data_IF_422946642577
#
_entry.id   IF_422946642577
#
_cell.length_a   1.000
_cell.length_b   1.000
_cell.length_c   1.000
_cell.angle_alpha   90.00
_cell.angle_beta   90.00
_cell.angle_gamma   90.00
#
_symmetry.space_group_name_H-M   'P 1'
#
loop_
_entity.id
_entity.type
_entity.pdbx_description
1 polymer ?
#
# COMPACT_ATOMS: atom_id res chain seq x y z
N UNK A 1 103.69 -13.58 26.80
CA UNK A 1 102.96 -14.74 25.53
C UNK A 1 102.31 -12.79 25.17
N UNK A 2 102.79 -12.23 24.24
CA UNK A 2 102.44 -11.44 23.03
C UNK A 2 100.53 -10.70 23.53
N UNK A 3 100.49 -9.30 22.94
CA UNK A 3 101.08 -8.21 22.35
C UNK A 3 100.19 -7.12 21.92
N UNK A 4 101.14 -6.08 21.68
CA UNK A 4 100.18 -4.42 21.77
C UNK A 4 100.14 -4.90 20.41
N UNK A 5 98.80 -3.39 20.06
CA UNK A 5 98.80 -2.41 19.23
C UNK A 5 97.25 -2.14 19.16
N UNK A 6 97.15 -1.18 18.83
CA UNK A 6 96.31 -0.28 18.10
C UNK A 6 96.07 -0.22 16.59
N UNK A 7 95.26 0.11 16.08
CA UNK A 7 94.05 1.30 15.27
C UNK A 7 92.81 1.64 15.06
N UNK A 8 93.15 2.53 14.13
CA UNK A 8 92.46 3.89 14.05
C UNK A 8 90.84 3.00 13.48
N UNK A 9 89.71 4.10 13.37
CA UNK A 9 88.24 3.52 13.24
C UNK A 9 87.62 4.00 11.65
N UNK A 10 86.66 3.91 11.50
CA UNK A 10 85.93 4.05 10.28
C UNK A 10 84.41 4.42 10.61
N UNK A 11 84.22 5.83 10.10
CA UNK A 11 82.85 5.67 9.82
C UNK A 11 82.33 5.21 8.72
N UNK A 12 80.56 4.93 9.65
CA UNK A 12 79.99 3.84 8.99
C UNK A 12 77.92 4.39 9.05
N UNK A 13 78.07 5.40 7.66
CA UNK A 13 76.23 5.87 7.74
C UNK A 13 75.06 4.47 7.97
N UNK A 14 74.25 4.85 8.29
CA UNK A 14 72.38 4.26 7.69
C UNK A 14 71.94 3.36 8.47
N UNK A 15 71.27 3.47 9.49
CA UNK A 15 69.76 3.01 9.18
C UNK A 15 68.83 3.70 10.26
N UNK A 16 68.25 4.68 9.54
CA UNK A 16 66.93 4.80 9.97
C UNK A 16 66.04 4.06 10.22
N UNK A 17 65.37 3.15 11.36
CA UNK A 17 64.53 2.26 11.07
C UNK A 17 63.06 3.30 11.29
N UNK A 18 62.82 3.83 9.91
CA UNK A 18 61.92 3.97 9.96
C UNK A 18 60.73 2.88 10.37
N UNK A 19 59.73 2.76 10.96
CA UNK A 19 59.09 2.04 10.93
C UNK A 19 58.01 2.52 10.05
N UNK A 20 57.21 1.80 9.16
CA UNK A 20 56.42 2.19 8.29
C UNK A 20 55.51 2.35 9.23
N UNK A 21 54.80 3.53 9.74
CA UNK A 21 52.94 3.28 10.02
C UNK A 21 52.40 3.54 8.34
N UNK A 22 52.37 2.27 8.66
CA UNK A 22 51.13 1.85 7.38
C UNK A 22 50.32 3.11 7.60
N UNK A 23 50.36 3.91 6.85
CA UNK A 23 49.04 5.00 6.24
C UNK A 23 48.09 4.91 5.90
N UNK A 24 47.01 4.78 6.96
CA UNK A 24 45.31 4.35 6.64
C UNK A 24 45.62 5.16 5.07
N UNK A 25 45.28 4.94 3.62
CA UNK A 25 44.60 5.56 2.74
C UNK A 25 43.75 5.87 3.20
N UNK A 26 42.88 7.49 2.50
CA UNK A 26 41.77 7.87 2.93
C UNK A 26 41.05 7.20 2.99
N UNK A 27 39.97 7.00 4.46
CA UNK A 27 38.87 5.95 4.10
C UNK A 27 37.72 6.05 2.88
N UNK A 28 37.39 5.12 2.07
CA UNK A 28 36.69 5.07 1.20
C UNK A 28 35.26 6.38 1.94
N UNK A 29 34.69 7.17 0.76
CA UNK A 29 33.70 8.57 1.67
C UNK A 29 31.96 7.03 1.67
N UNK A 30 32.38 6.15 1.55
CA UNK A 30 31.16 5.13 1.93
C UNK A 30 31.77 3.49 2.20
N UNK A 31 32.22 3.41 3.67
CA UNK A 31 32.69 2.23 3.76
C UNK A 31 32.32 0.36 3.50
N UNK A 32 30.77 0.81 3.14
CA UNK A 32 30.43 -0.22 2.91
C UNK A 32 29.55 0.11 1.15
N UNK A 33 30.06 -1.08 0.86
CA UNK A 33 29.42 -0.96 -0.83
C UNK A 33 28.13 -2.40 -0.40
N UNK A 34 27.12 -1.90 -0.76
CA UNK A 34 25.45 -2.24 -0.67
C UNK A 34 25.39 -3.05 -1.93
N UNK A 35 24.57 -4.05 -2.27
CA UNK A 35 24.28 -4.67 -3.39
C UNK A 35 23.02 -3.93 -4.00
N UNK A 36 22.50 -3.03 -3.26
CA UNK A 36 21.49 -2.49 -3.71
C UNK A 36 21.30 -0.91 -3.19
N UNK A 37 21.00 0.65 -3.09
CA UNK A 37 20.58 1.32 -2.07
C UNK A 37 19.26 1.31 -1.93
N UNK A 38 18.82 0.88 -2.99
CA UNK A 38 17.14 0.66 -3.61
C UNK A 38 16.55 -1.00 -4.06
N UNK A 39 15.61 -1.19 -3.34
CA UNK A 39 15.02 -2.77 -3.53
C UNK A 39 13.43 -1.98 -3.75
N UNK A 40 13.01 -3.21 -4.78
CA UNK A 40 11.86 -3.64 -5.09
C UNK A 40 10.98 -4.32 -5.24
N UNK A 41 9.93 -4.76 -4.80
CA UNK A 41 9.06 -5.83 -4.93
C UNK A 41 7.87 -5.74 -5.06
N UNK A 42 7.07 -6.69 -6.21
CA UNK A 42 6.18 -6.45 -7.12
C UNK A 42 5.69 -7.73 -5.87
N UNK A 43 4.33 -7.32 -4.89
CA UNK A 43 3.28 -8.45 -4.39
C UNK A 43 2.12 -9.07 -5.07
N UNK A 44 2.03 -10.39 -4.67
CA UNK A 44 0.99 -10.91 -4.88
C UNK A 44 -0.16 -10.17 -4.02
N UNK A 45 -1.64 -10.18 -4.53
CA UNK A 45 -3.26 -10.13 -3.89
C UNK A 45 -2.79 -10.58 -2.99
N UNK A 46 -3.34 -10.28 -1.28
CA UNK A 46 -3.94 -10.78 -0.53
C UNK A 46 -2.27 -10.70 0.89
N UNK A 47 -1.32 -10.67 0.00
CA UNK A 47 -0.19 -10.58 1.11
C UNK A 47 -0.44 -9.62 2.10
N UNK A 48 0.17 -10.16 3.39
CA UNK A 48 0.66 -8.95 4.21
C UNK A 48 1.42 -8.59 4.50
N UNK A 49 2.99 -9.63 4.46
CA UNK A 49 4.07 -8.66 4.59
C UNK A 49 5.00 -8.82 3.28
N UNK A 50 6.31 -8.34 3.16
CA UNK A 50 7.01 -8.30 2.05
C UNK A 50 8.37 -8.32 2.93
N UNK A 51 9.28 -8.90 2.63
CA UNK A 51 10.75 -9.30 2.85
C UNK A 51 11.72 -8.41 1.98
N UNK A 52 12.40 -7.67 2.34
CA UNK A 52 13.73 -7.35 1.64
C UNK A 52 14.63 -7.10 2.59
N UNK A 53 15.88 -8.23 1.64
CA UNK A 53 17.56 -8.31 2.22
C UNK A 53 17.93 -8.03 1.46
N UNK A 54 18.86 -6.85 2.21
CA UNK A 54 20.13 -6.28 1.78
C UNK A 54 21.36 -6.52 1.74
N UNK A 55 22.36 -6.55 1.35
CA UNK A 55 24.04 -7.06 1.44
C UNK A 55 24.76 -6.00 1.18
N UNK A 56 25.86 -6.05 2.02
CA UNK A 56 26.69 -5.25 2.32
C UNK A 56 28.50 -5.70 2.12
N UNK A 57 29.10 -5.10 2.00
CA UNK A 57 30.66 -5.54 2.14
C UNK A 57 31.34 -4.26 2.76
N UNK A 58 32.14 -4.66 4.01
CA UNK A 58 33.17 -3.76 4.22
C UNK A 58 34.63 -3.41 3.25
N UNK A 59 34.38 -2.25 2.69
CA UNK A 59 35.93 -2.42 1.70
C UNK A 59 37.07 -1.18 2.61
N UNK A 60 36.76 -0.96 3.91
CA UNK A 60 37.41 -0.26 4.71
C UNK A 60 38.62 -1.01 5.77
N UNK A 61 39.80 -0.54 5.73
CA UNK A 61 40.65 -0.93 6.42
C UNK A 61 40.12 -1.25 7.97
N UNK A 62 39.35 -0.48 8.47
CA UNK A 62 38.60 -0.66 9.81
C UNK A 62 37.41 -1.46 9.46
N UNK A 63 37.28 -1.87 11.22
CA UNK A 63 36.41 -2.35 11.47
C UNK A 63 34.62 -1.57 10.66
N UNK A 64 34.03 -1.82 10.84
CA UNK A 64 32.49 -0.57 10.73
C UNK A 64 31.51 -1.31 11.85
N UNK A 65 30.48 -0.02 12.38
CA UNK A 65 29.68 -0.46 13.36
C UNK A 65 28.61 -0.02 13.18
N UNK A 66 27.36 -1.07 12.98
CA UNK A 66 26.17 -0.41 12.64
C UNK A 66 25.61 -0.05 13.85
N UNK A 67 24.95 0.71 14.26
CA UNK A 67 25.05 1.09 15.96
C UNK A 67 23.31 0.69 15.74
N UNK A 68 22.44 1.54 15.29
CA UNK A 68 21.15 1.22 15.32
C UNK A 68 20.29 1.50 13.36
N UNK A 69 19.14 0.98 13.47
CA UNK A 69 18.57 1.27 12.51
C UNK A 69 17.47 1.75 12.85
N UNK A 70 17.00 2.92 12.11
CA UNK A 70 15.67 3.78 12.32
C UNK A 70 14.75 3.57 10.44
N UNK A 71 13.51 3.36 11.02
CA UNK A 71 12.40 3.26 9.49
C UNK A 71 11.94 4.28 9.90
N UNK A 72 11.20 4.78 8.27
CA UNK A 72 10.18 5.79 8.68
C UNK A 72 8.72 5.69 9.35
N UNK A 73 8.67 4.75 9.47
CA UNK A 73 6.98 4.17 10.60
C UNK A 73 7.31 3.32 11.04
N UNK A 74 6.14 2.74 12.24
CA UNK A 74 6.46 1.31 12.59
C UNK A 74 5.92 -0.29 11.87
N UNK A 75 5.57 0.69 10.51
CA UNK A 75 4.70 -0.11 9.55
C UNK A 75 6.14 -0.85 9.38
N UNK A 76 7.07 -0.74 9.51
CA UNK A 76 8.39 -1.21 8.76
C UNK A 76 9.85 -1.93 10.02
N UNK A 77 9.61 -3.02 9.73
CA UNK A 77 11.07 -3.38 10.74
C UNK A 77 12.17 -3.49 10.18
N UNK A 78 13.23 -2.86 10.30
CA UNK A 78 14.95 -3.72 10.24
C UNK A 78 15.51 -4.49 11.11
N UNK A 79 15.98 -5.75 10.89
CA UNK A 79 16.41 -6.59 12.09
C UNK A 79 18.20 -6.83 11.15
N UNK A 80 18.70 -7.11 12.33
CA UNK A 80 20.01 -7.33 12.68
C UNK A 80 19.91 -8.05 13.70
N UNK A 81 21.67 -9.10 13.52
CA UNK A 81 21.77 -9.80 14.30
C UNK A 81 22.15 -9.53 15.69
N UNK A 82 22.62 -8.14 15.66
CA UNK A 82 23.08 -7.59 16.93
C UNK A 82 23.20 -6.09 16.95
N UNK A 83 23.43 -5.46 18.11
CA UNK A 83 23.68 -3.79 18.30
C UNK A 83 24.46 -3.65 19.13
N UNK A 84 25.46 -3.22 18.89
CA UNK A 84 25.99 -2.95 17.77
C UNK A 84 26.22 -4.04 16.41
N UNK A 85 26.00 -4.22 15.20
CA UNK A 85 26.22 -5.33 14.37
C UNK A 85 27.97 -4.74 13.65
N UNK A 86 29.07 -5.44 14.14
CA UNK A 86 30.12 -5.22 13.70
C UNK A 86 30.40 -6.35 12.45
N UNK A 87 30.96 -5.39 11.51
CA UNK A 87 31.36 -5.61 10.15
C UNK A 87 32.55 -5.28 9.56
N UNK A 88 33.71 -7.34 10.27
CA UNK A 88 34.89 -6.64 9.96
C UNK A 88 35.69 -6.43 8.60
N UNK A 89 37.22 -5.74 8.14
CA UNK A 89 37.34 -5.11 6.94
C UNK A 89 37.67 -6.57 6.25
N UNK A 90 36.92 -6.14 5.07
CA UNK A 90 36.63 -7.01 3.82
C UNK A 90 35.40 -8.05 4.18
N UNK A 91 34.36 -7.95 5.67
CA UNK A 91 33.61 -8.90 5.80
C UNK A 91 32.54 -8.47 5.52
N UNK A 92 31.15 -9.34 5.19
CA UNK A 92 29.86 -9.17 4.34
C UNK A 92 28.78 -9.07 6.11
N UNK A 93 27.81 -8.06 5.87
CA UNK A 93 26.88 -7.76 6.89
C UNK A 93 25.35 -7.94 6.08
N UNK A 94 24.44 -8.18 6.90
CA UNK A 94 22.88 -8.89 6.00
C UNK A 94 22.28 -8.06 6.92
N UNK A 95 21.54 -7.22 6.04
CA UNK A 95 20.01 -6.66 6.97
C UNK A 95 19.04 -6.69 5.92
N UNK A 96 17.75 -7.83 7.09
CA UNK A 96 16.60 -7.55 6.70
C UNK A 96 15.16 -6.58 7.19
N UNK A 97 14.85 -6.40 6.60
CA UNK A 97 13.71 -5.19 6.16
C UNK A 97 12.15 -6.15 6.19
N UNK A 98 11.39 -6.07 7.07
CA UNK A 98 10.00 -6.57 6.72
C UNK A 98 9.01 -5.51 6.39
N UNK A 99 8.38 -5.12 5.74
CA UNK A 99 7.69 -3.87 5.26
C UNK A 99 5.67 -4.70 5.61
N UNK A 100 5.08 -4.50 6.42
CA UNK A 100 3.74 -5.02 6.76
C UNK A 100 2.83 -3.75 5.28
N UNK A 101 1.80 -4.56 4.84
CA UNK A 101 1.58 -3.89 3.77
C UNK A 101 -0.39 -4.37 3.80
N UNK A 102 -0.69 -4.73 4.83
CA UNK A 102 -2.04 -4.85 5.40
C UNK A 102 -2.59 -3.54 5.19
N UNK A 103 -3.93 -3.50 4.20
CA UNK A 103 -4.68 -2.37 4.12
C UNK A 103 -3.98 -1.19 3.04
N UNK A 104 -2.65 -1.03 2.30
CA UNK A 104 -2.49 -0.28 1.49
C UNK A 104 -2.23 -0.75 0.25
N UNK A 105 -1.46 0.12 -0.93
CA UNK A 105 -1.90 -0.34 -1.98
C UNK A 105 -1.54 0.41 -3.10
N UNK A 106 -1.12 0.50 -4.11
CA UNK A 106 -0.20 0.99 -5.31
C UNK A 106 1.19 0.29 -4.45
N UNK A 107 2.38 2.14 -5.00
CA UNK A 107 3.96 1.68 -4.74
C UNK A 107 3.76 2.44 -3.09
N UNK A 108 4.06 1.53 -2.20
CA UNK A 108 4.65 1.63 -0.68
C UNK A 108 6.10 2.17 -0.63
N UNK A 109 6.58 3.15 -0.62
CA UNK A 109 8.11 3.37 -0.23
C UNK A 109 8.29 3.68 0.88
N UNK A 110 9.00 3.17 1.62
CA UNK A 110 9.84 3.33 2.99
C UNK A 110 11.46 3.83 2.94
N UNK A 111 12.16 4.28 4.09
CA UNK A 111 12.99 4.54 4.21
C UNK A 111 13.80 4.14 4.96
N UNK A 112 15.01 3.39 5.26
CA UNK A 112 15.39 2.60 5.87
C UNK A 112 17.13 3.24 6.27
N UNK A 113 16.68 3.98 7.62
CA UNK A 113 18.17 4.87 8.28
C UNK A 113 19.16 3.60 8.81
N UNK A 114 20.26 3.84 8.25
CA UNK A 114 21.47 2.78 9.17
C UNK A 114 22.41 3.70 9.64
N UNK A 115 21.79 3.48 11.11
CA UNK A 115 23.18 4.67 11.80
C UNK A 115 24.51 3.78 12.04
N UNK A 116 25.27 4.22 10.93
CA UNK A 116 26.91 3.51 11.30
C UNK A 116 27.92 4.10 12.13
N UNK A 117 29.02 3.77 12.31
CA UNK A 117 30.05 4.35 12.60
C UNK A 117 30.80 5.83 11.90
N UNK A 118 30.59 5.38 10.45
CA UNK A 118 31.09 6.37 9.47
C UNK A 118 30.00 7.91 8.74
N UNK A 119 28.57 7.26 9.78
CA UNK A 119 27.58 7.98 9.14
C UNK A 119 26.11 7.81 9.23
N UNK A 120 25.54 8.44 9.07
CA UNK A 120 23.71 7.82 8.35
C UNK A 120 24.11 7.38 6.99
N UNK A 121 23.60 6.17 6.55
CA UNK A 121 23.12 5.48 4.98
C UNK A 121 22.02 5.55 5.14
N UNK A 122 20.75 5.75 3.64
CA UNK A 122 19.77 5.39 3.98
C UNK A 122 19.43 4.35 2.73
N UNK A 123 18.70 3.60 2.69
CA UNK A 123 18.48 2.23 1.89
C UNK A 123 17.10 2.83 1.69
N UNK A 124 16.63 2.09 0.47
CA UNK A 124 14.75 2.83 0.12
C UNK A 124 14.16 1.28 0.01
N UNK A 125 13.03 0.97 0.26
CA UNK A 125 12.52 -0.01 -0.32
C UNK A 125 10.79 0.36 -0.59
N UNK A 126 10.63 -0.20 -2.03
CA UNK A 126 9.10 -0.06 -2.25
C UNK A 126 8.49 -1.26 -2.34
N UNK A 127 7.63 -1.49 -1.82
CA UNK A 127 6.51 -2.75 -2.25
C UNK A 127 5.37 -2.11 -3.56
N UNK A 128 5.54 -2.92 -4.56
CA UNK A 128 4.21 -2.40 -5.31
C UNK A 128 3.40 -3.50 -5.21
N UNK A 129 2.38 -3.19 -4.20
CA UNK A 129 0.98 -3.17 -3.58
C UNK A 129 -0.20 -3.63 -4.60
N UNK A 130 -0.84 -4.54 -5.24
CA UNK A 130 -1.90 -4.65 -6.28
C UNK A 130 -2.88 -3.78 -6.01
N UNK A 131 -3.08 -2.59 -6.55
CA UNK A 131 -4.20 -1.76 -6.15
C UNK A 131 -5.81 -2.45 -6.50
N UNK A 132 -6.51 -2.84 -5.73
CA UNK A 132 -8.01 -3.72 -6.40
C UNK A 132 -8.85 -2.96 -6.96
N UNK A 133 -8.50 -1.62 -6.85
CA UNK A 133 -9.59 -0.37 -8.02
C UNK A 133 -8.93 0.35 -8.38
N UNK A 134 -7.17 0.37 -8.90
CA UNK A 134 -6.66 0.84 -9.86
C UNK A 134 -7.48 0.30 -11.23
N UNK A 135 -7.68 -0.92 -11.65
CA UNK A 135 -8.29 -1.27 -12.75
C UNK A 135 -9.64 -0.43 -12.78
N UNK A 136 -10.13 -0.42 -12.25
CA UNK A 136 -11.79 0.65 -12.41
C UNK A 136 -11.81 2.30 -12.47
N UNK A 137 -10.84 2.61 -12.33
CA UNK A 137 -10.72 3.51 -12.67
C UNK A 137 -10.04 4.03 -14.74
N UNK A 138 -9.90 3.03 -15.09
CA UNK A 138 -9.68 2.93 -16.64
C UNK A 138 -10.24 1.22 -17.22
N UNK A 139 -11.97 1.04 -16.66
CA UNK A 139 -12.16 0.14 -17.95
C UNK A 139 -12.12 0.35 -18.42
N UNK A 140 -11.93 -0.26 -20.10
CA UNK A 140 -11.69 -0.31 -21.10
C UNK A 140 -13.22 -0.63 -21.24
N UNK A 141 -13.69 -0.11 -22.95
CA UNK A 141 -14.86 -0.06 -23.16
C UNK A 141 -15.57 -1.96 -23.53
N UNK A 142 -14.45 -2.94 -23.67
CA UNK A 142 -14.34 -4.38 -23.62
C UNK A 142 -15.18 -4.35 -22.24
N UNK A 143 -13.98 -4.36 -21.16
CA UNK A 143 -14.56 -4.16 -19.81
C UNK A 143 -15.78 -4.42 -19.15
N UNK A 144 -16.12 -3.33 -19.43
CA UNK A 144 -17.50 -2.59 -19.36
C UNK A 144 -18.60 -3.04 -20.09
N UNK A 145 -18.41 -3.76 -21.27
CA UNK A 145 -18.98 -4.28 -21.99
C UNK A 145 -19.66 -5.74 -21.09
N UNK A 146 -18.31 -6.16 -20.89
CA UNK A 146 -18.47 -7.92 -20.35
C UNK A 146 -19.16 -7.20 -18.73
N UNK A 147 -18.73 -6.63 -18.13
CA UNK A 147 -19.29 -5.95 -16.65
C UNK A 147 -20.69 -6.25 -16.77
N UNK A 148 -21.31 -5.45 -17.44
CA UNK A 148 -22.83 -5.28 -18.48
C UNK A 148 -23.53 -6.57 -18.60
N UNK A 149 -22.74 -7.06 -19.35
CA UNK A 149 -23.18 -8.82 -20.02
C UNK A 149 -23.89 -9.82 -18.58
N UNK A 150 -22.40 -9.60 -18.01
CA UNK A 150 -22.88 -10.67 -16.45
C UNK A 150 -23.66 -9.72 -15.56
N UNK A 151 -24.10 -8.55 -15.46
CA UNK A 151 -25.03 -8.21 -14.77
C UNK A 151 -26.51 -8.34 -15.71
N UNK A 152 -26.45 -8.08 -16.89
CA UNK A 152 -27.34 -8.75 -17.43
C UNK A 152 -27.53 -10.28 -17.77
N UNK A 153 -26.86 -10.97 -17.49
CA UNK A 153 -27.06 -12.59 -17.24
C UNK A 153 -27.35 -12.99 -15.59
N UNK A 154 -26.81 -12.53 -14.62
CA UNK A 154 -27.26 -12.62 -13.43
C UNK A 154 -27.55 -11.00 -12.58
N UNK A 155 -28.46 -10.55 -12.61
CA UNK A 155 -28.49 -9.48 -11.59
C UNK A 155 -27.83 -9.06 -10.34
N UNK A 156 -28.06 -10.62 -9.87
CA UNK A 156 -26.96 -10.60 -8.45
C UNK A 156 -26.05 -11.02 -8.54
N UNK A 157 -25.04 -10.80 -9.54
CA UNK A 157 -23.57 -10.97 -9.89
C UNK A 157 -23.02 -10.04 -9.23
N UNK A 158 -23.48 -8.66 -9.32
CA UNK A 158 -22.69 -8.06 -8.55
C UNK A 158 -22.40 -7.66 -6.85
N UNK A 159 -23.42 -8.88 -6.03
CA UNK A 159 -23.25 -8.83 -4.52
C UNK A 159 -22.39 -10.51 -4.74
N UNK A 160 -21.42 -10.50 -5.28
CA UNK A 160 -20.60 -12.18 -5.45
C UNK A 160 -19.27 -11.73 -5.79
N UNK A 161 -18.40 -12.75 -5.08
CA UNK A 161 -16.85 -12.81 -5.82
C UNK A 161 -15.93 -11.71 -5.53
N UNK A 162 -15.39 -11.06 -6.30
CA UNK A 162 -14.66 -10.17 -6.75
C UNK A 162 -15.35 -9.18 -6.59
N UNK A 163 -16.63 -8.64 -7.08
CA UNK A 163 -17.83 -7.60 -6.63
C UNK A 163 -18.10 -7.02 -5.12
N UNK A 164 -18.03 -8.15 -4.18
CA UNK A 164 -17.92 -7.67 -2.56
C UNK A 164 -17.28 -6.72 -2.51
N UNK A 165 -16.25 -6.05 -2.32
CA UNK A 165 -15.30 -5.20 -1.98
C UNK A 165 -16.14 -4.06 -2.04
N UNK A 166 -16.21 -3.83 -3.37
CA UNK A 166 -17.02 -2.58 -4.22
C UNK A 166 -18.84 -2.25 -3.65
N UNK A 167 -19.07 -3.53 -4.29
CA UNK A 167 -20.59 -3.57 -4.03
C UNK A 167 -21.71 -4.08 -2.79
N UNK A 168 -20.54 -4.75 -1.93
CA UNK A 168 -21.20 -5.28 -0.71
C UNK A 168 -20.62 -4.70 0.64
N UNK A 169 -19.64 -4.57 0.53
CA UNK A 169 -18.42 -4.17 1.98
C UNK A 169 -19.31 -2.72 2.71
N UNK A 170 -19.21 -1.67 1.32
CA UNK A 170 -19.66 -0.44 1.69
C UNK A 170 -20.94 -0.38 2.48
N UNK A 171 -21.79 -1.59 2.56
CA UNK A 171 -22.77 -1.26 2.78
C UNK A 171 -23.23 -1.39 4.14
N UNK A 172 -21.89 -2.18 4.75
CA UNK A 172 -22.07 -3.32 6.32
C UNK A 172 -22.09 -2.03 7.21
N UNK A 173 -23.10 -2.09 8.08
CA UNK A 173 -23.86 -0.98 9.19
C UNK A 173 -24.24 -0.10 9.36
N UNK A 174 -24.62 0.27 7.85
CA UNK A 174 -25.02 1.25 6.96
C UNK A 174 -27.10 1.26 7.10
N UNK A 175 -27.39 2.72 7.62
CA UNK A 175 -28.52 2.93 7.20
C UNK A 175 -28.95 4.04 6.70
N UNK A 176 -30.44 4.30 6.47
CA UNK A 176 -31.09 5.17 5.99
C UNK A 176 -30.26 6.22 4.69
N UNK A 177 -29.99 7.63 4.59
CA UNK A 177 -29.11 7.90 4.16
C UNK A 177 -27.50 7.51 3.51
N UNK A 178 -26.96 7.40 4.86
CA UNK A 178 -25.22 6.56 3.98
C UNK A 178 -25.81 5.17 3.78
N UNK A 179 -26.89 4.34 4.13
CA UNK A 179 -27.04 3.29 3.14
C UNK A 179 -27.39 3.58 1.56
N UNK A 180 -28.23 4.38 1.81
CA UNK A 180 -28.54 4.62 0.13
C UNK A 180 -27.43 5.10 -0.61
N UNK A 181 -26.14 6.30 -0.08
CA UNK A 181 -25.21 6.66 -1.08
C UNK A 181 -24.55 5.67 -1.44
N UNK A 182 -24.36 4.29 -0.15
CA UNK A 182 -23.36 3.59 -0.59
C UNK A 182 -23.69 1.86 -1.64
N UNK A 183 -25.37 2.04 -1.70
CA UNK A 183 -25.93 1.19 -2.39
C UNK A 183 -27.35 1.06 -3.58
N UNK A 184 -27.48 2.73 -3.59
CA UNK A 184 -28.26 2.85 -4.61
C UNK A 184 -27.79 4.42 -5.57
N UNK A 185 -27.19 4.98 -4.67
CA UNK A 185 -27.08 6.52 -5.41
C UNK A 185 -25.47 6.39 -6.25
N UNK A 186 -24.85 5.12 -6.41
CA UNK A 186 -24.20 4.59 -7.50
C UNK A 186 -24.52 4.28 -8.74
N UNK A 187 -25.92 4.31 -8.92
CA UNK A 187 -26.33 4.46 -9.89
C UNK A 187 -27.60 5.56 -10.10
N UNK A 188 -28.26 5.96 -9.17
CA UNK A 188 -29.41 6.79 -9.39
C UNK A 188 -28.81 8.28 -8.98
N UNK A 189 -27.79 8.26 -8.15
CA UNK A 189 -27.31 9.87 -8.19
C UNK A 189 -25.79 9.49 -9.16
N UNK A 190 -25.73 8.93 -9.75
CA UNK A 190 -24.31 8.71 -10.60
C UNK A 190 -24.11 10.50 -11.57
N UNK A 191 -23.05 10.82 -11.50
CA UNK A 191 -22.53 12.09 -12.53
C UNK A 191 -23.49 12.09 -13.95
N UNK A 192 -22.71 10.87 -14.50
CA UNK A 192 -23.44 10.51 -15.85
C UNK A 192 -24.68 9.22 -15.97
N UNK A 193 -25.67 9.75 -15.16
CA UNK A 193 -26.27 8.69 -14.67
C UNK A 193 -26.84 8.26 -16.49
N UNK A 194 -27.11 6.85 -16.44
CA UNK A 194 -27.36 6.06 -17.47
C UNK A 194 -28.96 6.45 -17.38
N UNK A 195 -29.10 6.71 -18.72
CA UNK A 195 -30.71 7.12 -19.48
C UNK A 195 -31.77 6.08 -19.18
N UNK A 196 -31.21 4.78 -18.81
CA UNK A 196 -32.24 3.72 -18.40
C UNK A 196 -32.72 3.72 -17.13
N UNK A 197 -31.68 4.26 -16.07
CA UNK A 197 -31.68 4.49 -14.66
C UNK A 197 -32.60 5.63 -14.46
N UNK A 198 -33.82 5.05 -13.75
CA UNK A 198 -34.57 6.16 -13.08
C UNK A 198 -34.26 7.62 -12.33
N UNK A 199 -34.71 8.56 -12.48
CA UNK A 199 -34.39 9.72 -11.07
C UNK A 199 -34.93 9.20 -10.09
N UNK A 200 -34.63 9.12 -9.17
CA UNK A 200 -35.59 8.42 -7.75
C UNK A 200 -36.79 9.44 -7.51
N UNK A 201 -35.66 11.32 -7.02
CA UNK A 201 -36.37 11.82 -6.80
C UNK A 201 -37.29 12.47 -7.62
N UNK A 202 -37.73 12.29 -8.77
CA UNK A 202 -38.77 12.80 -9.71
C UNK A 202 -39.84 11.11 -9.85
N UNK A 203 -40.47 10.46 -9.17
CA UNK A 203 -40.92 9.37 -9.73
C UNK A 203 -41.95 9.53 -10.03
N UNK A 204 -42.28 9.11 -11.31
CA UNK A 204 -43.84 9.17 -12.54
C UNK A 204 -45.14 8.79 -11.75
N UNK A 205 -44.82 7.80 -10.69
CA UNK A 205 -45.69 7.31 -9.73
C UNK A 205 -45.87 7.82 -8.27
N UNK A 206 -47.16 8.07 -7.44
CA UNK A 206 -46.94 7.58 -6.09
C UNK A 206 -45.98 6.64 -5.82
N UNK A 207 -44.72 7.13 -4.76
CA UNK A 207 -43.80 6.70 -4.48
C UNK A 207 -43.70 6.60 -3.06
N UNK A 208 -44.97 5.30 -2.80
CA UNK A 208 -45.55 4.86 -1.38
C UNK A 208 -44.24 4.15 -1.15
N UNK A 209 -44.58 3.63 0.49
CA UNK A 209 -43.62 3.28 0.99
C UNK A 209 -43.40 1.68 0.56
N UNK A 210 -44.79 0.80 0.26
CA UNK A 210 -44.91 -0.15 -0.55
C UNK A 210 -44.31 -0.41 -1.61
N UNK A 211 -44.36 0.72 -2.91
CA UNK A 211 -43.90 0.91 -3.71
C UNK A 211 -41.96 0.70 -3.31
N UNK A 212 -41.25 1.60 -2.54
CA UNK A 212 -40.00 1.20 -2.08
C UNK A 212 -39.71 0.05 -1.69
N UNK A 213 -40.47 -0.67 -0.91
CA UNK A 213 -40.35 -2.05 0.02
C UNK A 213 -39.98 -2.58 -1.42
N UNK A 214 -40.95 -2.89 -2.52
CA UNK A 214 -41.20 -4.23 -3.44
C UNK A 214 -39.85 -3.64 -4.83
N UNK A 215 -39.38 -2.08 -5.00
CA UNK A 215 -37.83 -2.17 -5.62
C UNK A 215 -36.97 -2.46 -4.82
N UNK A 216 -36.72 -2.36 -3.84
CA UNK A 216 -35.23 -2.42 -2.90
C UNK A 216 -35.01 -4.03 -2.70
N UNK A 217 -36.55 -4.06 -2.41
CA UNK A 217 -36.35 -6.13 -1.64
C UNK A 217 -36.32 -7.26 -3.25
N UNK A 218 -37.16 -6.60 -3.82
CA UNK A 218 -37.13 -7.94 -4.99
C UNK A 218 -36.51 -7.26 -6.56
N UNK A 219 -35.79 -6.10 -6.54
CA UNK A 219 -35.34 -5.54 -7.57
C UNK A 219 -36.39 -5.27 -8.84
N UNK A 220 -35.71 -5.14 -10.03
CA UNK A 220 -36.54 -4.97 -11.12
C UNK A 220 -36.62 -6.19 -12.03
N UNK A 221 -37.24 -6.88 -12.67
CA UNK A 221 -36.98 -8.28 -13.30
C UNK A 221 -36.76 -7.23 -14.88
N UNK A 222 -35.88 -8.28 -15.64
CA UNK A 222 -35.67 -7.65 -16.93
C UNK A 222 -34.72 -6.65 -16.46
N UNK A 223 -34.59 -6.07 -15.89
CA UNK A 223 -33.42 -5.20 -15.86
C UNK A 223 -31.88 -5.34 -14.81
N UNK A 224 -31.14 -4.57 -14.98
CA UNK A 224 -29.65 -4.15 -14.09
C UNK A 224 -30.20 -4.19 -12.76
N UNK A 225 -30.87 -3.55 -11.85
CA UNK A 225 -30.84 -3.39 -10.75
C UNK A 225 -31.95 -4.92 -9.75
N UNK A 226 -30.68 -4.99 -8.97
CA UNK A 226 -30.82 -6.07 -8.41
C UNK A 226 -31.63 -6.57 -7.23
N UNK A 227 -31.53 -7.56 -6.60
CA UNK A 227 -32.78 -7.56 -5.70
C UNK A 227 -31.98 -7.40 -4.50
N UNK A 228 -32.14 -6.29 -3.44
CA UNK A 228 -31.07 -5.79 -1.98
C UNK A 228 -31.87 -6.39 -0.99
N UNK A 229 -33.02 -7.34 -0.89
CA UNK A 229 -32.71 -8.09 0.53
C UNK A 229 -32.03 -9.50 0.70
N UNK A 230 -31.42 -9.63 1.63
CA UNK A 230 -30.83 -11.14 1.86
C UNK A 230 -32.00 -12.42 1.73
N UNK A 231 -32.98 -12.14 1.78
CA UNK A 231 -34.20 -13.15 1.07
C UNK A 231 -34.31 -13.35 -0.17
N UNK A 232 -33.65 -12.33 -0.94
CA UNK A 232 -33.50 -12.43 -2.44
C UNK A 232 -32.13 -12.21 -2.97
N UNK A 233 -30.77 -13.15 -1.80
CA UNK A 233 -29.88 -12.84 -1.93
C UNK A 233 -29.17 -11.54 -2.37
N UNK A 234 -29.68 -10.89 -2.22
CA UNK A 234 -28.98 -9.18 -1.79
C UNK A 234 -27.98 -9.32 -0.31
N UNK A 235 -27.31 -8.26 -0.30
CA UNK A 235 -26.55 -7.39 0.84
C UNK A 235 -27.83 -7.19 2.10
N UNK A 236 -28.52 -6.48 1.95
CA UNK A 236 -29.54 -6.07 3.19
C UNK A 236 -30.35 -6.59 3.85
N UNK A 237 -29.76 -6.21 5.24
CA UNK A 237 -30.81 -7.19 6.38
C UNK A 237 -32.32 -6.54 6.25
N UNK A 238 -33.34 -7.31 6.85
CA UNK A 238 -34.69 -6.39 6.94
C UNK A 238 -34.67 -5.07 8.01
N UNK A 239 -33.81 -4.92 8.52
CA UNK A 239 -33.55 -3.44 9.26
C UNK A 239 -32.93 -2.71 8.44
N UNK A 240 -31.75 -2.78 7.68
CA UNK A 240 -31.23 -2.11 6.58
C UNK A 240 -32.61 -1.49 5.70
N UNK A 241 -32.93 -2.61 4.84
CA UNK A 241 -34.12 -2.37 4.25
C UNK A 241 -35.35 -1.33 4.72
N UNK A 242 -35.72 -1.57 5.93
CA UNK A 242 -36.85 -0.65 6.29
C UNK A 242 -36.42 0.60 6.45
N UNK A 243 -35.32 1.19 6.91
CA UNK A 243 -34.48 2.12 7.54
C UNK A 243 -33.96 3.33 6.19
N UNK A 244 -33.48 2.09 4.76
CA UNK A 244 -33.86 2.51 3.38
C UNK A 244 -35.11 3.09 3.03
N UNK A 245 -36.03 2.82 3.24
CA UNK A 245 -37.08 2.91 2.56
C UNK A 245 -37.96 4.06 3.52
N UNK A 246 -38.01 4.23 4.78
CA UNK A 246 -38.29 5.33 5.47
C UNK A 246 -37.80 6.46 5.20
N UNK A 247 -35.98 6.84 4.97
CA UNK A 247 -35.50 7.54 4.58
C UNK A 247 -36.19 7.78 2.65
N UNK A 248 -36.45 6.85 1.84
CA UNK A 248 -36.88 7.37 0.44
C UNK A 248 -38.39 7.96 0.76
N UNK A 249 -38.86 7.29 1.36
CA UNK A 249 -40.52 8.17 1.83
C UNK A 249 -40.28 10.02 2.49
N UNK A 250 -39.54 9.93 3.01
CA UNK A 250 -39.38 11.05 3.60
C UNK A 250 -38.43 12.01 3.68
N UNK A 251 -37.16 12.03 4.24
CA UNK A 251 -35.90 12.75 3.96
C UNK A 251 -34.96 12.63 2.81
N UNK A 252 -35.22 12.16 2.38
CA UNK A 252 -34.92 11.68 0.66
C UNK A 252 -35.74 12.89 -0.44
N UNK A 253 -37.03 12.80 -0.29
CA UNK A 253 -37.96 13.10 -1.01
C UNK A 253 -37.38 15.10 -1.09
N UNK A 254 -36.76 15.73 -0.68
CA UNK A 254 -36.57 16.99 0.15
C UNK A 254 -35.06 17.10 0.62
N UNK A 255 -34.40 16.15 0.01
CA UNK A 255 -32.89 16.30 -0.36
C UNK A 255 -32.49 16.45 -2.13
N UNK A 256 -31.22 17.09 -2.53
CA UNK A 256 -30.46 17.01 -3.67
C UNK A 256 -30.21 16.01 -3.89
N UNK A 257 -29.63 15.82 -5.20
CA UNK A 257 -28.74 14.78 -5.21
C UNK A 257 -27.32 15.53 -5.15
N UNK A 258 -26.42 15.02 -4.42
CA UNK A 258 -25.17 16.17 -4.12
C UNK A 258 -24.14 16.02 -4.98
N UNK A 259 -23.76 15.40 -6.45
CA UNK A 259 -23.10 15.49 -7.22
C UNK A 259 -24.20 16.53 -8.35
N UNK A 260 -24.93 16.76 -8.50
CA UNK A 260 -25.81 18.10 -9.16
C UNK A 260 -25.29 19.11 -8.66
N UNK A 261 -25.95 19.11 -7.20
CA UNK A 261 -25.61 19.96 -5.78
C UNK A 261 -24.30 20.58 -6.17
N UNK A 262 -23.15 20.08 -6.27
CA UNK A 262 -21.83 20.51 -6.30
C UNK A 262 -21.20 21.10 -8.17
N UNK A 263 -22.29 20.93 -8.95
CA UNK A 263 -22.23 21.38 -10.33
C UNK A 263 -23.33 22.26 -10.62
N UNK A 264 -24.04 23.18 -9.66
CA UNK A 264 -25.12 24.09 -10.41
C UNK A 264 -24.09 25.70 -9.90
N UNK A 265 -24.13 26.40 -10.87
CA UNK A 265 -23.37 27.88 -11.12
C UNK A 265 -24.03 28.70 -9.92
N UNK A 266 -23.07 29.34 -9.22
CA UNK A 266 -23.13 30.18 -8.53
C UNK A 266 -23.40 31.47 -9.12
#
# INVERSE_FOLDING_TARGET
MLSVRYVLGVCGLGAWLAGRLLGAGPAPAQPLVWDAMAKEVKTEAGSSNVLFTFYCTNISPAEVLINHTQTSCGCTVASLPSYPYRIAPGGQGKIEVVMDIRGKFGNVTKTVTVNASFGAQYLTVTAKVPDPIANSLKMNEHERLNNQNIARADRQAVFKGTCIPCHVTPTVGKMGQPLFDAACGVCHDAEHRATMVPDLRQPKRPATRDYWLNWVMFGKPNTLMPAFAKSQGGPLTDAQVFSLVEYLVGPFQQSTNPVRAAQAPH
#
